data_IF_358853932071
#
_entry.id   IF_358853932071
#
_cell.length_a   1.000
_cell.length_b   1.000
_cell.length_c   1.000
_cell.angle_alpha   90.00
_cell.angle_beta   90.00
_cell.angle_gamma   90.00
#
_symmetry.space_group_name_H-M   'P 1'
#
loop_
_entity.id
_entity.type
_entity.pdbx_description
1 polymer ?
#
# COMPACT_ATOMS: atom_id res chain seq x y z
N UNK A 1 3.41 24.28 -59.03
CA UNK A 1 2.15 25.28 -58.33
C UNK A 1 2.32 24.12 -57.04
N UNK A 2 2.92 24.60 -56.08
CA UNK A 2 3.07 23.94 -54.63
C UNK A 2 1.94 25.06 -54.11
N UNK A 3 0.96 24.38 -53.61
CA UNK A 3 0.04 25.24 -52.18
C UNK A 3 0.58 24.12 -51.21
N UNK A 4 1.40 25.12 -50.32
CA UNK A 4 2.28 25.11 -49.01
C UNK A 4 0.89 24.99 -48.23
N UNK A 5 0.17 24.18 -48.02
CA UNK A 5 -0.69 24.19 -46.56
C UNK A 5 -0.01 24.67 -45.22
N UNK A 6 -0.55 25.89 -44.77
CA UNK A 6 -0.01 27.05 -43.78
C UNK A 6 -0.64 26.13 -43.10
N UNK A 7 -0.08 25.02 -42.10
CA UNK A 7 -0.47 24.36 -40.04
C UNK A 7 -0.67 25.61 -40.01
N UNK A 8 -1.80 26.36 -39.78
CA UNK A 8 -1.74 26.56 -38.80
C UNK A 8 -2.02 25.94 -37.31
N UNK A 9 -0.77 26.69 -36.71
CA UNK A 9 -0.13 26.23 -35.53
C UNK A 9 -1.81 26.74 -34.40
N UNK A 10 -2.26 26.21 -33.49
CA UNK A 10 -2.96 25.84 -32.80
C UNK A 10 -2.75 27.32 -31.87
N UNK A 11 -3.37 28.78 -31.84
CA UNK A 11 -3.34 29.92 -31.24
C UNK A 11 -3.58 29.01 -29.54
N UNK A 12 -2.38 28.43 -28.66
CA UNK A 12 -2.87 28.38 -27.31
C UNK A 12 -2.90 29.94 -26.55
N UNK A 13 -3.83 29.83 -26.22
CA UNK A 13 -4.49 30.95 -25.52
C UNK A 13 -3.19 30.91 -24.53
N UNK A 14 -2.69 32.17 -24.08
CA UNK A 14 -2.14 31.59 -22.61
C UNK A 14 -2.97 31.53 -21.54
N UNK A 15 -2.70 30.30 -20.63
CA UNK A 15 -3.65 29.91 -19.55
C UNK A 15 -3.31 30.85 -18.46
N UNK A 16 -4.36 31.02 -17.87
CA UNK A 16 -4.60 32.01 -16.84
C UNK A 16 -4.21 31.01 -15.64
N UNK A 17 -3.60 32.14 -13.99
CA UNK A 17 -2.75 30.77 -12.97
C UNK A 17 -4.00 30.79 -12.35
N UNK A 18 -5.41 30.78 -12.57
CA UNK A 18 -6.78 30.05 -11.87
C UNK A 18 -7.11 28.82 -12.97
N UNK A 19 -6.84 28.98 -13.82
CA UNK A 19 -7.20 28.10 -14.64
C UNK A 19 -5.48 26.51 -14.67
N UNK A 20 -4.65 27.35 -14.51
CA UNK A 20 -3.68 26.33 -14.44
C UNK A 20 -3.78 25.74 -12.78
N UNK A 21 -4.37 26.41 -11.75
CA UNK A 21 -4.35 26.13 -10.49
C UNK A 21 -5.62 25.02 -10.47
N UNK A 22 -6.60 25.48 -11.11
CA UNK A 22 -7.45 23.85 -11.69
C UNK A 22 -7.15 23.03 -12.32
N UNK A 23 -6.09 23.02 -13.20
CA UNK A 23 -6.00 21.93 -13.37
C UNK A 23 -4.83 21.40 -12.69
N UNK A 24 -4.07 21.87 -12.09
CA UNK A 24 -3.26 21.40 -11.47
C UNK A 24 -3.92 20.65 -10.21
N UNK A 25 -4.80 20.86 -9.82
CA UNK A 25 -5.44 20.64 -8.27
C UNK A 25 -6.22 19.19 -9.29
N UNK A 26 -6.88 19.33 -10.29
CA UNK A 26 -7.75 18.19 -10.82
C UNK A 26 -6.35 16.87 -11.55
N UNK A 27 -5.09 17.34 -11.71
CA UNK A 27 -4.10 15.96 -12.11
C UNK A 27 -3.90 15.53 -10.41
N UNK A 28 -3.76 16.57 -9.66
CA UNK A 28 -3.24 15.79 -8.05
C UNK A 28 -4.66 14.67 -7.42
N UNK A 29 -5.49 15.59 -7.43
CA UNK A 29 -6.60 14.54 -7.37
C UNK A 29 -6.84 13.29 -7.80
N UNK A 30 -6.52 13.15 -9.04
CA UNK A 30 -6.79 11.98 -9.88
C UNK A 30 -5.55 11.21 -9.43
N UNK A 31 -4.34 11.30 -9.40
CA UNK A 31 -3.19 10.72 -8.84
C UNK A 31 -3.32 10.32 -7.38
N UNK A 32 -4.00 11.08 -6.41
CA UNK A 32 -4.14 10.16 -5.30
C UNK A 32 -5.33 9.60 -5.40
N UNK A 33 -6.64 9.98 -6.67
CA UNK A 33 -8.08 8.38 -6.51
C UNK A 33 -6.94 7.53 -6.91
N UNK A 34 -6.07 7.20 -7.55
CA UNK A 34 -5.32 5.88 -8.09
C UNK A 34 -4.87 5.12 -6.84
N UNK A 35 -4.75 5.90 -5.64
CA UNK A 35 -4.54 4.87 -4.29
C UNK A 35 -4.77 3.99 -3.98
N UNK A 36 -3.99 2.68 -3.15
CA UNK A 36 -4.85 1.85 -2.81
C UNK A 36 -5.76 1.85 -1.98
N UNK A 37 -5.74 3.39 -1.10
CA UNK A 37 -6.95 3.42 -0.10
C UNK A 37 -8.14 3.89 -0.83
N UNK A 38 -7.97 4.45 -2.10
CA UNK A 38 -9.36 4.91 -2.28
C UNK A 38 -9.78 4.53 -4.18
N UNK A 39 -9.15 2.78 -4.48
CA UNK A 39 -8.72 2.75 -6.38
C UNK A 39 -9.00 0.87 -5.63
N UNK A 40 -9.70 0.02 -5.75
CA UNK A 40 -10.00 -1.23 -5.13
C UNK A 40 -9.15 -2.32 -6.53
N UNK A 41 -8.63 -1.85 -7.21
CA UNK A 41 -7.40 -2.14 -8.60
C UNK A 41 -6.43 -1.75 -8.08
N UNK A 42 -5.98 -0.82 -7.56
CA UNK A 42 -4.69 -0.28 -6.61
C UNK A 42 -4.39 -1.23 -5.57
N UNK A 43 -5.50 -1.29 -4.91
CA UNK A 43 -5.58 -2.30 -3.41
C UNK A 43 -5.05 -3.98 -3.54
N UNK A 44 -5.51 -4.32 -4.89
CA UNK A 44 -6.01 -5.69 -5.40
C UNK A 44 -4.40 -5.52 -5.41
N UNK A 45 -3.46 -5.03 -6.35
CA UNK A 45 -2.53 -5.05 -6.81
C UNK A 45 -1.46 -4.97 -5.29
N UNK A 46 -1.51 -4.10 -4.84
CA UNK A 46 -0.86 -4.12 -3.18
C UNK A 46 -1.00 -5.36 -2.36
N UNK A 47 -2.19 -5.69 -2.36
CA UNK A 47 -2.39 -7.01 -1.41
C UNK A 47 -3.08 -8.73 -2.03
N UNK A 48 -2.30 -8.55 -3.05
CA UNK A 48 -2.90 -9.46 -3.82
C UNK A 48 -2.26 -10.68 -2.89
N UNK A 49 -2.63 -11.74 -2.30
CA UNK A 49 -2.58 -13.13 -1.52
C UNK A 49 -1.13 -13.63 -2.79
N UNK A 50 0.16 -13.93 -2.22
CA UNK A 50 1.11 -14.62 -2.99
C UNK A 50 0.13 -16.35 -2.84
N UNK A 51 -0.47 -16.68 -2.28
CA UNK A 51 -1.13 -17.81 -2.33
C UNK A 51 -1.89 -18.26 -3.22
N UNK A 52 -2.24 -18.94 -4.31
CA UNK A 52 -3.73 -19.10 -4.85
C UNK A 52 -4.54 -19.36 -4.19
N UNK A 53 -4.60 -20.12 -3.24
CA UNK A 53 -5.78 -20.60 -2.63
C UNK A 53 -6.37 -19.62 -1.57
N UNK A 54 -5.71 -18.81 -0.80
CA UNK A 54 -6.23 -17.49 -0.70
C UNK A 54 -6.76 -16.72 -1.41
N UNK A 55 -6.23 -16.02 -2.87
CA UNK A 55 -6.66 -15.80 -3.84
C UNK A 55 -8.27 -15.91 -3.70
N UNK A 56 -8.10 -17.33 -4.38
CA UNK A 56 -9.78 -17.97 -4.69
C UNK A 56 -10.47 -17.59 -3.89
N UNK A 57 -10.28 -17.82 -2.16
CA UNK A 57 -11.03 -17.69 -1.31
C UNK A 57 -11.45 -15.94 -1.05
N UNK A 58 -10.36 -14.93 -1.57
CA UNK A 58 -10.80 -13.34 -0.92
C UNK A 58 -11.57 -13.41 -2.63
N UNK A 59 -11.29 -13.48 -3.71
CA UNK A 59 -11.92 -12.95 -4.93
C UNK A 59 -12.28 -14.04 -5.93
N UNK A 60 -13.72 -14.87 -5.12
CA UNK A 60 -14.26 -16.14 -5.95
C UNK A 60 -14.73 -15.87 -7.12
N UNK A 61 -15.19 -14.77 -7.04
CA UNK A 61 -16.04 -14.47 -8.59
C UNK A 61 -14.89 -14.00 -9.51
N UNK A 62 -14.00 -13.60 -9.29
CA UNK A 62 -12.31 -13.32 -10.41
C UNK A 62 -12.17 -15.01 -11.12
N UNK A 63 -11.76 -15.80 -9.82
CA UNK A 63 -11.46 -16.82 -10.30
C UNK A 63 -11.99 -18.29 -10.04
N UNK A 64 -13.62 -17.94 -10.58
CA UNK A 64 -14.27 -18.84 -10.82
C UNK A 64 -14.48 -19.10 -12.07
N UNK A 65 -14.35 -18.22 -13.01
CA UNK A 65 -14.74 -17.84 -14.60
C UNK A 65 -13.41 -18.06 -15.28
N UNK A 66 -13.28 -19.00 -15.70
CA UNK A 66 -12.49 -19.07 -17.19
C UNK A 66 -12.19 -17.58 -17.99
N UNK A 67 -12.72 -17.04 -18.70
CA UNK A 67 -13.00 -15.63 -19.34
C UNK A 67 -12.05 -14.63 -18.24
N UNK A 68 -12.35 -14.54 -17.00
CA UNK A 68 -12.17 -13.73 -15.96
C UNK A 68 -10.35 -13.75 -15.57
N UNK A 69 -10.21 -15.59 -15.91
CA UNK A 69 -8.60 -15.52 -15.53
C UNK A 69 -7.94 -15.73 -16.52
N UNK A 70 -8.40 -15.54 -18.01
CA UNK A 70 -7.77 -15.47 -18.86
C UNK A 70 -7.52 -13.86 -18.90
N UNK A 71 -8.12 -13.24 -18.66
CA UNK A 71 -7.84 -11.54 -18.73
C UNK A 71 -7.16 -11.58 -18.01
N UNK A 72 -7.47 -11.59 -16.47
CA UNK A 72 -6.30 -11.50 -15.21
C UNK A 72 -4.85 -11.68 -15.74
N UNK A 73 -4.85 -13.12 -16.38
CA UNK A 73 -3.12 -13.17 -16.85
C UNK A 73 -2.92 -12.66 -17.67
N UNK A 74 -3.42 -12.88 -19.04
CA UNK A 74 -3.05 -12.50 -20.30
C UNK A 74 -3.11 -10.93 -20.47
N UNK A 75 -4.71 -10.18 -20.01
CA UNK A 75 -4.66 -8.90 -19.94
C UNK A 75 -4.47 -8.01 -19.02
N UNK A 76 -4.35 -8.53 -17.63
CA UNK A 76 -4.01 -8.19 -16.28
C UNK A 76 -2.53 -7.97 -16.19
N UNK A 77 -1.95 -9.71 -16.50
CA UNK A 77 -0.58 -9.90 -16.37
C UNK A 77 -0.12 -10.31 -15.01
N UNK A 78 -1.53 -11.14 -14.45
CA UNK A 78 -1.19 -11.44 -13.23
C UNK A 78 -0.73 -13.19 -13.49
N UNK A 79 0.46 -13.30 -12.47
CA UNK A 79 1.03 -14.85 -12.83
C UNK A 79 -0.03 -15.62 -12.23
N UNK A 80 -0.07 -16.73 -12.65
CA UNK A 80 -1.18 -17.60 -11.52
C UNK A 80 -0.77 -19.02 -11.47
N UNK A 81 -0.06 -19.59 -10.79
CA UNK A 81 0.30 -20.27 -11.06
C UNK A 81 0.25 -22.04 -10.39
N UNK A 82 -0.09 -23.05 -9.94
CA UNK A 82 -0.90 -23.88 -9.25
C UNK A 82 -1.15 -23.49 -7.57
N UNK A 83 0.21 -22.98 -7.25
CA UNK A 83 0.73 -22.62 -5.71
C UNK A 83 0.42 -21.60 -5.62
N UNK A 84 0.82 -20.32 -6.60
CA UNK A 84 1.02 -18.98 -6.01
C UNK A 84 0.47 -17.89 -7.42
N UNK A 85 -0.04 -16.65 -6.91
CA UNK A 85 -0.17 -15.43 -7.56
C UNK A 85 0.27 -14.59 -7.32
N UNK A 86 0.82 -13.74 -8.47
CA UNK A 86 2.18 -12.86 -8.19
C UNK A 86 1.70 -11.95 -9.40
N UNK A 87 2.34 -10.40 -8.84
CA UNK A 87 2.69 -9.33 -10.03
C UNK A 87 4.25 -9.13 -9.98
N UNK A 88 5.01 -9.98 -9.75
CA UNK A 88 6.39 -10.07 -9.51
C UNK A 88 6.92 -10.01 -11.33
N UNK A 89 5.80 -10.49 -12.21
CA UNK A 89 6.37 -10.67 -13.82
C UNK A 89 6.31 -9.50 -14.59
N UNK A 90 6.89 -8.75 -14.93
CA UNK A 90 6.32 -7.58 -16.06
C UNK A 90 5.73 -7.95 -16.76
N UNK A 91 4.48 -6.93 -16.72
CA UNK A 91 3.29 -6.76 -17.67
C UNK A 91 2.42 -5.95 -16.79
N UNK A 92 1.09 -5.58 -17.14
CA UNK A 92 0.94 -3.96 -16.67
C UNK A 92 0.40 -3.75 -15.14
N UNK A 93 -0.10 -5.02 -14.52
CA UNK A 93 -0.35 -5.33 -12.86
C UNK A 93 1.38 -4.57 -12.30
N UNK A 94 2.10 -4.81 -12.76
CA UNK A 94 3.52 -4.65 -12.32
C UNK A 94 3.77 -2.99 -12.32
N UNK A 95 3.54 -2.52 -14.15
CA UNK A 95 3.59 -1.26 -14.58
C UNK A 95 2.76 -0.29 -13.45
N UNK A 96 1.39 -0.68 -12.89
CA UNK A 96 0.52 -0.40 -12.78
C UNK A 96 0.94 -0.10 -11.03
N UNK A 97 1.68 -1.34 -10.48
CA UNK A 97 2.05 -1.02 -8.78
C UNK A 97 3.20 0.00 -8.89
N UNK A 98 3.79 -0.29 -9.76
CA UNK A 98 4.84 0.94 -9.98
C UNK A 98 4.51 2.59 -10.17
N UNK A 99 3.69 2.44 -10.97
CA UNK A 99 3.00 3.84 -11.11
C UNK A 99 2.94 4.41 -9.80
N UNK A 100 1.99 3.32 -9.03
CA UNK A 100 0.95 3.90 -7.88
C UNK A 100 2.18 4.09 -7.03
N UNK A 101 3.41 3.31 -6.99
CA UNK A 101 4.70 3.32 -5.86
C UNK A 101 5.02 5.48 -6.32
N UNK A 102 5.66 5.49 -7.52
CA UNK A 102 5.72 6.87 -7.82
C UNK A 102 5.12 7.87 -7.43
N UNK A 103 3.67 7.74 -7.80
CA UNK A 103 3.26 8.68 -7.37
C UNK A 103 2.85 8.99 -5.57
N UNK A 104 2.74 7.59 -5.18
CA UNK A 104 3.17 7.82 -3.57
C UNK A 104 4.16 8.58 -2.98
N UNK A 105 5.31 8.46 -3.82
CA UNK A 105 6.25 9.02 -3.16
C UNK A 105 6.65 10.57 -4.22
N UNK A 106 6.17 10.73 -4.78
CA UNK A 106 5.89 11.80 -5.15
C UNK A 106 5.21 12.80 -4.30
N UNK A 107 4.07 12.57 -4.06
CA UNK A 107 3.13 12.93 -2.20
C UNK A 107 4.29 12.90 -1.02
N UNK A 108 5.23 12.01 -0.99
CA UNK A 108 5.45 11.71 0.21
C UNK A 108 6.56 12.73 0.82
N UNK A 109 7.13 13.46 -0.24
CA UNK A 109 8.03 14.98 0.39
C UNK A 109 6.91 15.99 1.05
N UNK A 110 7.35 16.37 2.19
CA UNK A 110 6.57 17.15 2.94
C UNK A 110 6.81 18.33 3.08
N UNK A 111 7.66 18.77 2.38
CA UNK A 111 7.88 20.27 2.13
C UNK A 111 7.25 20.70 0.68
N UNK A 112 7.46 19.83 -0.32
CA UNK A 112 6.83 19.43 -1.64
C UNK A 112 5.28 19.84 -1.34
N UNK A 113 4.69 18.86 -0.90
CA UNK A 113 2.99 18.59 -0.41
C UNK A 113 2.86 19.98 0.30
N UNK A 114 3.14 21.14 1.16
CA UNK A 114 3.10 22.22 1.99
C UNK A 114 3.48 23.28 0.79
N UNK A 115 4.29 23.33 -0.27
CA UNK A 115 4.15 24.58 -0.89
C UNK A 115 3.51 24.30 -2.15
N UNK A 116 3.04 22.62 -2.66
CA UNK A 116 1.51 23.06 -3.49
C UNK A 116 0.39 23.05 -2.72
N UNK A 117 0.57 22.73 -1.46
CA UNK A 117 -0.72 23.56 -0.84
C UNK A 117 -1.04 24.34 -0.32
N UNK A 118 0.21 25.43 0.25
CA UNK A 118 -0.09 26.65 0.16
C UNK A 118 -0.47 27.23 -1.06
N UNK A 119 0.00 26.63 -2.81
CA UNK A 119 -0.11 27.51 -3.86
C UNK A 119 -1.27 27.04 -4.40
N UNK A 120 -2.01 26.45 -4.21
CA UNK A 120 -3.32 25.85 -4.66
C UNK A 120 -4.65 25.72 -3.52
N UNK A 121 -4.03 26.56 -2.51
CA UNK A 121 -5.51 26.68 -0.73
C UNK A 121 -6.07 25.89 -0.62
N UNK A 122 -5.32 24.40 -0.72
CA UNK A 122 -5.96 22.97 -0.44
C UNK A 122 -4.89 22.31 0.80
N UNK A 123 -5.66 21.23 1.25
CA UNK A 123 -4.80 20.43 1.80
C UNK A 123 -4.12 19.27 0.49
N UNK A 124 -3.12 18.52 0.28
CA UNK A 124 -2.43 17.66 -0.41
C UNK A 124 -2.30 16.60 0.46
N UNK A 125 -3.16 15.68 0.68
CA UNK A 125 -3.00 14.30 1.12
C UNK A 125 -1.59 13.36 1.68
N UNK A 126 -0.98 12.74 2.14
CA UNK A 126 0.04 11.72 1.87
C UNK A 126 -0.69 10.14 1.90
N UNK A 127 -0.64 9.68 0.44
CA UNK A 127 -1.23 8.49 0.05
C UNK A 127 -0.63 7.22 0.67
N UNK A 128 0.93 7.42 0.68
CA UNK A 128 1.91 6.64 1.48
C UNK A 128 2.01 6.09 2.69
N UNK A 129 1.45 7.92 3.41
CA UNK A 129 1.07 7.25 5.11
C UNK A 129 -0.30 6.70 5.01
N UNK A 130 -1.29 7.09 4.65
CA UNK A 130 -2.96 6.63 4.39
C UNK A 130 -2.83 5.07 4.13
N UNK A 131 -1.90 4.57 2.78
CA UNK A 131 -1.91 3.37 3.02
C UNK A 131 -1.35 2.45 3.90
N UNK A 132 -0.11 3.18 4.67
CA UNK A 132 0.70 2.22 6.14
C UNK A 132 -0.56 2.18 6.96
N UNK A 133 -1.06 3.40 7.50
CA UNK A 133 -2.67 3.47 8.49
C UNK A 133 -3.72 2.72 7.69
N UNK A 134 -3.86 2.23 6.76
CA UNK A 134 -4.98 1.22 6.40
C UNK A 134 -4.31 -0.04 6.74
N UNK A 135 -3.24 -0.40 6.82
CA UNK A 135 -2.16 -1.97 6.50
C UNK A 135 -2.85 -2.17 7.40
N UNK A 136 -2.03 -1.62 8.91
CA UNK A 136 -1.95 -1.51 10.18
C UNK A 136 -3.42 -1.45 10.74
N UNK A 137 -4.61 -0.63 10.24
CA UNK A 137 -6.12 -1.06 10.29
C UNK A 137 -6.65 -2.40 10.48
N UNK A 138 -6.12 -2.74 9.24
CA UNK A 138 -6.59 -3.87 8.77
C UNK A 138 -6.19 -5.31 9.58
N UNK A 139 -4.46 -5.15 9.91
CA UNK A 139 -4.03 -6.15 11.10
C UNK A 139 -4.60 -6.23 12.01
N UNK A 140 -5.09 -5.09 12.63
CA UNK A 140 -5.98 -5.28 13.90
C UNK A 140 -7.07 -5.04 13.86
N UNK A 141 -8.17 -5.52 12.78
CA UNK A 141 -9.39 -5.56 12.46
C UNK A 141 -9.62 -6.75 11.81
N UNK A 142 -8.59 -7.78 11.63
CA UNK A 142 -8.72 -9.12 11.01
C UNK A 142 -9.48 -10.12 12.27
N UNK A 143 -10.44 -10.40 11.98
CA UNK A 143 -11.31 -11.70 12.43
C UNK A 143 -10.94 -12.52 13.29
N UNK A 144 -9.63 -12.99 12.44
CA UNK A 144 -8.76 -14.26 13.46
C UNK A 144 -7.62 -13.94 14.16
N UNK A 145 -6.80 -13.21 13.83
CA UNK A 145 -5.63 -12.84 14.39
C UNK A 145 -5.68 -11.29 14.92
N UNK A 146 -6.43 -10.43 14.77
CA UNK A 146 -6.87 -9.16 15.43
C UNK A 146 -6.39 -8.87 16.23
N UNK A 147 -7.13 -9.28 17.67
CA UNK A 147 -6.68 -9.26 18.95
C UNK A 147 -5.26 -9.43 19.69
N UNK A 148 -4.38 -10.85 18.90
CA UNK A 148 -3.36 -11.06 19.09
C UNK A 148 -2.16 -9.89 18.49
N UNK A 149 -2.34 -9.56 17.12
CA UNK A 149 -2.08 -8.71 16.70
C UNK A 149 -1.84 -7.13 17.31
N UNK A 150 -3.21 -6.88 18.12
CA UNK A 150 -2.68 -5.52 18.75
C UNK A 150 -1.96 -6.00 19.91
N UNK A 151 -2.18 -7.37 20.44
CA UNK A 151 -1.16 -7.97 22.00
C UNK A 151 0.14 -7.88 21.29
N UNK A 152 0.50 -8.02 20.47
CA UNK A 152 1.87 -8.36 20.00
C UNK A 152 2.51 -6.74 19.47
N UNK A 153 1.52 -6.33 19.07
CA UNK A 153 2.43 -4.92 18.58
C UNK A 153 2.47 -3.82 19.19
N UNK A 154 1.92 -3.90 20.73
CA UNK A 154 1.73 -3.62 22.09
C UNK A 154 2.91 -3.52 23.00
N UNK A 155 3.42 -4.94 23.05
CA UNK A 155 4.68 -5.37 23.76
C UNK A 155 5.89 -5.25 22.56
N UNK A 156 5.81 -4.90 21.11
CA UNK A 156 6.69 -4.59 20.41
C UNK A 156 7.25 -3.00 20.76
N UNK A 157 6.04 -2.20 20.83
CA UNK A 157 5.89 -0.81 21.33
C UNK A 157 6.54 -0.29 22.39
N UNK A 158 6.32 -1.02 23.41
CA UNK A 158 6.75 -1.42 24.60
C UNK A 158 8.29 -1.69 25.20
N UNK A 159 8.68 -2.87 24.72
CA UNK A 159 9.88 -3.79 24.91
C UNK A 159 10.50 -3.67 23.57
N UNK A 160 10.09 -3.52 22.07
CA UNK A 160 11.12 -3.75 21.30
C UNK A 160 12.45 -2.24 21.15
N UNK A 161 12.87 -2.93 20.11
CA UNK A 161 13.82 -1.53 20.14
C UNK A 161 13.63 -0.60 18.91
N UNK A 162 12.89 0.14 19.37
CA UNK A 162 12.59 1.84 18.42
C UNK A 162 13.18 2.12 17.24
N UNK A 163 14.75 2.06 17.56
CA UNK A 163 15.52 2.09 16.81
C UNK A 163 15.49 1.59 15.63
N UNK A 164 15.55 0.24 15.14
CA UNK A 164 15.85 -0.88 14.35
C UNK A 164 14.40 -1.62 14.16
N UNK A 165 12.75 -0.76 13.88
CA UNK A 165 11.72 -0.66 13.72
C UNK A 165 11.03 -1.59 14.64
N UNK A 166 10.77 -1.47 15.83
CA UNK A 166 10.65 -1.77 16.82
C UNK A 166 10.88 -3.58 17.16
N UNK A 167 11.87 -3.75 16.88
CA UNK A 167 12.91 -5.16 16.47
C UNK A 167 12.54 -6.06 18.04
N UNK A 168 11.86 -7.45 17.99
CA UNK A 168 11.50 -7.90 18.99
C UNK A 168 11.52 -9.66 18.89
N UNK A 169 12.33 -10.45 19.55
CA UNK A 169 12.76 -11.93 19.43
C UNK A 169 11.12 -12.44 19.43
N UNK A 170 10.70 -13.18 18.77
CA UNK A 170 9.50 -14.45 19.13
C UNK A 170 9.29 -14.98 20.03
N UNK A 171 10.22 -15.27 20.81
CA UNK A 171 10.16 -16.12 22.21
C UNK A 171 10.36 -15.09 23.16
N UNK A 172 10.31 -13.73 23.47
CA UNK A 172 10.64 -12.80 24.03
C UNK A 172 9.03 -12.38 23.89
N UNK A 173 8.10 -12.31 22.47
CA UNK A 173 6.75 -11.82 22.49
C UNK A 173 6.01 -13.16 22.74
N UNK A 174 6.32 -14.95 23.19
CA UNK A 174 5.51 -15.71 23.64
C UNK A 174 5.50 -15.46 25.10
N UNK A 175 6.70 -14.54 25.40
CA UNK A 175 6.69 -14.36 27.31
C UNK A 175 6.08 -13.40 27.49
N UNK A 176 5.53 -12.58 26.99
CA UNK A 176 5.01 -11.72 27.46
C UNK A 176 3.88 -11.02 26.84
N UNK A 177 3.18 -12.28 25.99
CA UNK A 177 1.46 -11.90 25.86
C UNK A 177 1.21 -13.65 25.87
N UNK A 178 0.04 -13.97 26.22
CA UNK A 178 -0.71 -15.34 25.88
C UNK A 178 -0.97 -15.90 24.47
N UNK A 179 0.28 -15.55 23.78
CA UNK A 179 -0.01 -16.58 22.93
C UNK A 179 0.60 -17.37 22.05
N UNK A 180 0.60 -18.40 21.88
CA UNK A 180 1.26 -19.59 21.59
C UNK A 180 2.36 -19.66 20.53
N UNK A 181 3.60 -19.63 20.73
CA UNK A 181 4.32 -19.84 19.54
C UNK A 181 4.17 -20.23 17.95
N UNK A 182 3.02 -21.32 17.79
CA UNK A 182 2.61 -21.81 16.94
C UNK A 182 1.95 -20.41 16.45
N UNK A 183 0.91 -19.79 16.90
CA UNK A 183 -0.08 -18.96 16.31
C UNK A 183 0.97 -17.52 16.39
N UNK A 184 2.01 -17.62 16.69
CA UNK A 184 2.88 -16.47 16.48
C UNK A 184 3.18 -16.14 15.23
N UNK A 185 4.06 -17.51 15.14
CA UNK A 185 4.23 -18.07 13.50
C UNK A 185 3.40 -17.61 11.98
N UNK A 186 2.40 -18.31 12.62
CA UNK A 186 1.00 -17.51 11.83
C UNK A 186 0.87 -16.36 11.79
N UNK A 187 0.47 -15.85 12.36
CA UNK A 187 0.80 -14.26 12.43
C UNK A 187 1.62 -13.76 11.66
N UNK A 188 2.65 -14.00 12.16
CA UNK A 188 4.02 -13.52 11.50
C UNK A 188 3.84 -13.43 9.95
N UNK A 189 3.64 -14.72 9.19
CA UNK A 189 3.58 -14.65 8.03
C UNK A 189 2.45 -13.98 7.15
N UNK A 190 1.22 -14.06 8.15
CA UNK A 190 0.29 -13.15 7.11
C UNK A 190 0.88 -11.40 7.19
N UNK A 191 1.31 -10.91 8.59
CA UNK A 191 1.81 -9.55 8.37
C UNK A 191 3.22 -9.21 7.54
N UNK A 192 3.80 -10.61 7.28
CA UNK A 192 5.08 -10.62 6.04
C UNK A 192 4.50 -10.58 4.73
N UNK A 193 3.69 -11.84 4.26
CA UNK A 193 3.59 -11.90 3.44
C UNK A 193 1.94 -11.43 2.63
N UNK A 194 0.89 -10.65 3.56
CA UNK A 194 -0.47 -10.18 2.86
C UNK A 194 -0.35 -9.25 3.02
N UNK A 195 -0.18 -8.74 4.31
CA UNK A 195 0.29 -7.02 4.52
C UNK A 195 1.68 -6.02 4.21
N UNK A 196 2.60 -7.14 4.04
CA UNK A 196 4.32 -6.08 3.83
C UNK A 196 4.35 -5.22 5.39
N UNK A 197 4.01 -5.96 6.03
CA UNK A 197 4.35 -4.35 7.62
C UNK A 197 5.64 -5.12 8.35
N UNK A 198 5.75 -6.34 8.09
CA UNK A 198 6.73 -7.09 9.04
C UNK A 198 7.67 -7.09 8.06
N UNK A 199 9.56 -7.08 8.64
CA UNK A 199 10.64 -7.29 7.65
C UNK A 199 10.52 -9.28 7.81
N UNK A 200 10.65 -10.03 6.45
CA UNK A 200 11.28 -11.28 6.07
C UNK A 200 11.94 -11.31 7.04
N UNK A 201 12.43 -12.15 8.11
CA UNK A 201 13.41 -12.46 9.24
C UNK A 201 13.10 -13.45 10.01
N UNK A 202 13.63 -14.48 10.39
CA UNK A 202 13.90 -15.67 11.09
C UNK A 202 13.85 -14.97 12.56
N UNK A 203 12.82 -15.76 13.29
CA UNK A 203 13.20 -15.34 14.78
C UNK A 203 12.29 -13.78 15.61
N UNK A 204 12.64 -13.03 14.89
CA UNK A 204 11.95 -11.58 15.50
C UNK A 204 10.91 -10.91 14.57
N UNK A 205 10.05 -10.27 15.12
CA UNK A 205 9.15 -9.21 14.56
C UNK A 205 10.09 -8.04 14.20
N UNK A 206 9.53 -7.42 13.34
CA UNK A 206 10.46 -5.89 12.62
C UNK A 206 10.00 -5.55 11.67
N UNK A 207 9.29 -4.24 12.18
CA UNK A 207 7.92 -3.40 11.52
C UNK A 207 9.43 -2.73 10.22
N UNK A 208 8.71 -3.08 8.69
CA UNK A 208 9.73 -2.34 7.41
C UNK A 208 9.93 -1.22 7.61
N UNK A 209 11.20 -1.01 6.79
CA UNK A 209 11.68 0.72 6.99
C UNK A 209 10.57 1.76 6.49
N UNK A 210 10.01 1.57 5.58
CA UNK A 210 8.67 2.30 5.23
C UNK A 210 7.91 2.88 6.28
N UNK A 211 7.43 1.99 7.40
CA UNK A 211 6.75 2.34 8.44
C UNK A 211 6.75 2.83 9.05
N UNK A 212 8.59 2.92 9.28
CA UNK A 212 9.02 3.53 10.64
C UNK A 212 9.70 5.37 9.86
N UNK A 213 9.91 5.10 8.40
CA UNK A 213 9.24 6.68 8.43
C UNK A 213 7.88 7.74 8.65
N UNK A 214 6.90 6.94 9.61
CA UNK A 214 5.82 7.37 10.00
C UNK A 214 5.18 6.72 11.29
N UNK A 215 5.90 7.00 12.26
CA UNK A 215 6.08 6.72 13.52
C UNK A 215 4.44 6.81 14.41
N UNK A 216 4.55 8.26 13.78
CA UNK A 216 3.00 8.77 14.17
C UNK A 216 1.80 7.83 13.82
N UNK A 217 1.90 6.99 12.68
CA UNK A 217 0.85 6.06 12.16
C UNK A 217 0.79 5.18 12.78
N UNK A 218 1.71 4.25 13.60
CA UNK A 218 2.15 3.33 14.80
C UNK A 218 1.65 3.45 15.55
N UNK A 219 2.09 4.74 16.33
CA UNK A 219 1.70 5.22 17.61
C UNK A 219 -0.01 5.43 17.75
N UNK A 220 -0.44 5.53 16.60
CA UNK A 220 -2.20 6.12 16.83
C UNK A 220 -3.03 4.88 16.51
N UNK A 221 -2.51 3.89 16.04
CA UNK A 221 -2.97 2.48 15.63
C UNK A 221 -2.69 1.83 16.25
N UNK A 222 -2.03 1.58 17.64
CA UNK A 222 -1.40 0.47 18.49
C UNK A 222 -2.24 1.31 19.83
N UNK A 223 -3.12 0.71 20.40
CA UNK A 223 -3.68 0.86 21.83
C UNK A 223 -2.64 1.98 22.70
N UNK A 224 -3.17 3.11 23.29
CA UNK A 224 -2.40 3.02 24.49
C UNK A 224 -2.70 2.34 25.85
N UNK A 225 -2.00 1.97 26.43
CA UNK A 225 -2.18 1.87 27.98
C UNK A 225 -2.63 2.55 28.87
N UNK A 226 -3.24 3.47 28.63
CA UNK A 226 -4.34 4.22 29.15
C UNK A 226 -5.55 4.33 29.31
#
# INVERSE_FOLDING_TARGET
MSETESREEPEHAPVSEEEFKQHLSHLFEAMVAISPTRNYVSQMVHLLPEERRQMRYAYPELFERMETQEFLTDGFGLEISEEEVSTKHRGPSSDLSSLINDIMEFFDDEERRRLLSEYLDQEIPNPRREWIDHKLKMAVSEPNYGEEIRSIFNVMRKYGDQQNGYRLNTERIEELTDVEDGRIREIKRFLVSELDILRDSNGEFRFESVIMEYPGVVDSNLPSDD
#
